data_IF_425357108510
#
_entry.id   IF_425357108510
#
_cell.length_a   1.000
_cell.length_b   1.000
_cell.length_c   1.000
_cell.angle_alpha   90.00
_cell.angle_beta   90.00
_cell.angle_gamma   90.00
#
_symmetry.space_group_name_H-M   'P 1'
#
loop_
_entity.id
_entity.type
_entity.pdbx_description
1 polymer ?
#
# COMPACT_ATOMS: atom_id res chain seq x y z
N UNK A 1 74.69 -11.45 -21.92
CA UNK A 1 72.80 -10.30 -21.26
C UNK A 1 72.13 -11.80 -20.91
N UNK A 2 72.31 -12.53 -19.73
CA UNK A 2 71.74 -13.56 -19.72
C UNK A 2 69.66 -13.03 -20.09
N UNK A 3 69.43 -14.47 -20.90
CA UNK A 3 68.03 -14.39 -21.31
C UNK A 3 66.89 -14.75 -19.02
N UNK A 4 66.27 -13.56 -19.24
CA UNK A 4 64.90 -14.07 -17.85
C UNK A 4 64.33 -15.28 -18.45
N UNK A 5 63.78 -16.19 -18.01
CA UNK A 5 62.82 -17.19 -18.05
C UNK A 5 61.86 -16.88 -17.73
N UNK A 6 60.84 -16.49 -18.44
CA UNK A 6 59.72 -16.27 -17.70
C UNK A 6 58.84 -17.29 -17.65
N UNK A 7 58.59 -17.72 -16.20
CA UNK A 7 57.89 -18.64 -15.55
C UNK A 7 56.43 -18.45 -15.58
N UNK A 8 55.87 -19.15 -16.21
CA UNK A 8 54.28 -19.56 -16.63
C UNK A 8 53.64 -19.70 -15.33
N UNK A 9 52.90 -19.45 -14.98
CA UNK A 9 51.78 -19.76 -13.70
C UNK A 9 50.56 -20.34 -14.07
N UNK A 10 50.02 -21.34 -13.65
CA UNK A 10 48.73 -21.60 -14.24
C UNK A 10 47.83 -21.61 -13.61
N UNK A 11 46.34 -20.79 -14.14
CA UNK A 11 45.41 -20.59 -13.59
C UNK A 11 44.63 -21.93 -12.70
N UNK A 12 44.43 -21.60 -11.64
CA UNK A 12 43.61 -22.89 -10.49
C UNK A 12 42.14 -22.89 -11.32
N UNK A 13 41.16 -22.32 -12.07
CA UNK A 13 40.17 -22.44 -12.36
C UNK A 13 40.16 -23.10 -14.08
N UNK A 14 40.42 -22.57 -14.99
CA UNK A 14 41.05 -23.31 -16.44
C UNK A 14 42.47 -23.51 -16.76
N UNK A 15 43.45 -23.75 -15.64
CA UNK A 15 44.36 -24.45 -15.98
C UNK A 15 45.20 -23.87 -16.72
N UNK A 16 45.30 -23.07 -17.77
CA UNK A 16 46.32 -22.45 -18.95
C UNK A 16 46.85 -21.81 -18.05
N UNK A 17 48.37 -21.47 -19.02
CA UNK A 17 49.56 -20.86 -18.36
C UNK A 17 49.59 -19.53 -18.66
N UNK A 18 49.79 -18.46 -17.68
CA UNK A 18 50.02 -17.28 -18.19
C UNK A 18 50.61 -16.77 -17.44
N UNK A 19 51.39 -15.46 -18.19
CA UNK A 19 52.58 -14.99 -17.26
C UNK A 19 51.61 -14.26 -16.09
N UNK A 20 52.70 -14.01 -15.49
CA UNK A 20 52.42 -13.49 -13.39
C UNK A 20 51.46 -12.35 -13.61
N UNK A 21 51.86 -11.47 -14.37
CA UNK A 21 50.89 -10.35 -14.64
C UNK A 21 49.85 -10.39 -14.55
N UNK A 22 49.03 -11.85 -15.28
CA UNK A 22 48.09 -11.73 -16.07
C UNK A 22 47.08 -12.99 -15.05
N UNK A 23 47.69 -12.82 -14.13
CA UNK A 23 47.04 -13.85 -12.50
C UNK A 23 47.26 -12.98 -11.90
N UNK A 24 45.20 -12.64 -10.60
CA UNK A 24 45.09 -12.06 -9.90
C UNK A 24 44.92 -13.16 -8.74
N UNK A 25 45.65 -12.90 -7.73
CA UNK A 25 45.78 -13.28 -6.25
C UNK A 25 44.31 -13.43 -5.36
N UNK A 26 43.30 -14.69 -5.22
CA UNK A 26 42.74 -14.88 -4.05
C UNK A 26 42.43 -13.61 -2.92
N UNK A 27 43.52 -13.43 -2.50
CA UNK A 27 43.45 -12.29 -1.26
C UNK A 27 42.69 -10.88 -1.45
N UNK A 28 42.85 -10.71 -3.30
CA UNK A 28 42.53 -9.25 -3.53
C UNK A 28 40.88 -9.84 -3.86
N UNK A 29 40.31 -11.03 -4.16
CA UNK A 29 38.69 -10.85 -4.78
C UNK A 29 37.97 -10.98 -3.66
N UNK A 30 37.15 -9.54 -3.77
CA UNK A 30 35.97 -9.28 -2.91
C UNK A 30 35.15 -11.11 -2.52
N UNK A 31 34.94 -11.06 -0.76
CA UNK A 31 34.64 -12.02 -0.19
C UNK A 31 33.20 -12.40 -1.02
N UNK A 32 32.02 -11.65 -1.90
CA UNK A 32 30.94 -11.73 -2.26
C UNK A 32 31.37 -12.74 -3.30
N UNK A 33 31.84 -12.57 -4.64
CA UNK A 33 33.16 -13.43 -5.54
C UNK A 33 33.52 -14.41 -5.51
N UNK A 34 34.83 -14.70 -4.49
CA UNK A 34 35.22 -15.56 -3.46
C UNK A 34 33.67 -16.90 -2.65
N UNK A 35 33.44 -16.54 -2.42
CA UNK A 35 32.01 -17.67 -2.19
C UNK A 35 31.70 -18.27 -2.89
N UNK A 36 31.03 -17.87 -4.45
CA UNK A 36 30.83 -18.17 -5.71
C UNK A 36 31.67 -19.11 -6.10
N UNK A 37 33.29 -18.56 -6.14
CA UNK A 37 34.09 -19.85 -6.84
C UNK A 37 34.28 -20.56 -5.72
N UNK A 38 34.59 -20.42 -4.49
CA UNK A 38 34.65 -21.53 -3.19
C UNK A 38 33.37 -22.26 -3.30
N UNK A 39 32.18 -22.00 -3.62
CA UNK A 39 31.02 -23.14 -3.76
C UNK A 39 31.02 -24.08 -5.45
N UNK A 40 31.86 -23.59 -6.41
CA UNK A 40 32.21 -24.25 -7.72
C UNK A 40 33.28 -24.89 -7.31
N UNK A 41 34.50 -24.27 -6.75
CA UNK A 41 35.55 -24.81 -6.01
C UNK A 41 36.32 -25.40 -5.20
N UNK A 42 35.62 -26.77 -4.50
CA UNK A 42 36.02 -26.41 -2.75
C UNK A 42 37.13 -26.31 -2.64
N UNK A 43 38.67 -26.60 -3.47
CA UNK A 43 39.66 -26.55 -3.24
C UNK A 43 40.38 -25.26 -3.33
N UNK A 44 39.41 -24.53 -3.39
CA UNK A 44 40.05 -22.86 -3.53
C UNK A 44 40.21 -22.33 -2.34
N UNK A 45 40.95 -21.66 -2.46
CA UNK A 45 42.12 -20.84 -1.22
C UNK A 45 42.48 -19.55 -1.72
N UNK A 46 42.40 -18.60 -0.28
CA UNK A 46 42.85 -17.68 -1.02
C UNK A 46 44.05 -17.03 -1.50
N UNK A 47 45.46 -18.06 -1.39
CA UNK A 47 46.60 -18.15 -1.70
C UNK A 47 46.47 -18.37 -3.18
N UNK A 48 45.49 -19.15 -3.65
CA UNK A 48 45.63 -19.62 -5.04
C UNK A 48 45.33 -18.33 -5.99
N UNK A 49 45.74 -18.29 -7.59
CA UNK A 49 46.18 -17.71 -8.63
C UNK A 49 44.52 -17.92 -9.78
N UNK A 50 44.29 -16.66 -9.85
CA UNK A 50 42.84 -17.01 -10.91
C UNK A 50 43.68 -15.77 -12.24
N UNK A 51 42.84 -16.23 -13.57
CA UNK A 51 42.94 -15.41 -14.59
C UNK A 51 42.12 -14.14 -14.86
N UNK A 52 42.16 -13.75 -15.15
CA UNK A 52 41.43 -12.00 -15.33
C UNK A 52 39.69 -12.74 -15.91
N UNK A 53 39.79 -13.89 -17.43
CA UNK A 53 38.32 -13.64 -17.64
C UNK A 53 37.99 -14.85 -16.81
N UNK A 54 38.37 -16.27 -16.23
CA UNK A 54 37.68 -17.09 -15.26
C UNK A 54 37.28 -15.91 -14.31
N UNK A 55 38.34 -14.33 -13.61
CA UNK A 55 37.70 -14.13 -12.83
C UNK A 55 35.99 -13.27 -13.16
N UNK A 56 36.17 -12.91 -14.44
CA UNK A 56 35.19 -11.86 -14.73
C UNK A 56 34.14 -12.88 -14.97
N UNK A 57 34.04 -14.32 -15.58
CA UNK A 57 33.04 -15.55 -15.31
C UNK A 57 32.12 -15.33 -14.02
N UNK A 58 32.95 -15.76 -12.94
CA UNK A 58 32.32 -15.71 -11.58
C UNK A 58 31.93 -13.95 -10.98
N UNK A 59 32.08 -13.11 -11.76
CA UNK A 59 32.15 -11.80 -11.55
C UNK A 59 30.44 -11.50 -12.25
N UNK A 60 30.04 -12.17 -13.54
CA UNK A 60 28.74 -12.07 -13.51
C UNK A 60 27.64 -12.92 -13.25
N UNK A 61 28.19 -14.52 -12.82
CA UNK A 61 27.60 -15.19 -12.10
C UNK A 61 26.91 -14.52 -10.92
N UNK A 62 27.84 -13.79 -9.97
CA UNK A 62 27.62 -13.32 -8.65
C UNK A 62 26.35 -11.92 -8.93
N UNK A 63 26.46 -11.64 -9.99
CA UNK A 63 25.82 -10.58 -10.41
C UNK A 63 24.48 -10.98 -10.99
N UNK A 64 24.27 -12.10 -11.13
CA UNK A 64 22.99 -12.66 -11.70
C UNK A 64 22.19 -13.15 -9.90
N UNK A 65 22.97 -13.68 -9.61
CA UNK A 65 22.60 -14.41 -8.55
C UNK A 65 22.03 -13.45 -7.29
N UNK A 66 22.58 -11.83 -7.58
CA UNK A 66 22.07 -11.11 -6.59
C UNK A 66 21.01 -10.60 -6.81
N UNK A 67 21.20 -10.46 -8.48
CA UNK A 67 19.46 -9.70 -8.78
C UNK A 67 18.35 -10.44 -8.82
N UNK A 68 18.55 -11.72 -8.81
CA UNK A 68 17.34 -12.65 -8.70
C UNK A 68 17.27 -12.57 -7.41
N UNK A 69 18.08 -12.54 -6.25
CA UNK A 69 17.59 -12.50 -4.88
C UNK A 69 16.81 -10.96 -4.51
N UNK A 70 17.26 -9.89 -5.30
CA UNK A 70 16.40 -8.59 -5.05
C UNK A 70 15.17 -8.89 -5.94
N UNK A 71 14.82 -9.47 -7.22
CA UNK A 71 13.53 -9.85 -7.49
C UNK A 71 12.77 -10.51 -6.75
N UNK A 72 12.96 -11.59 -6.00
CA UNK A 72 12.84 -12.30 -4.90
C UNK A 72 11.88 -11.22 -3.90
N UNK A 73 12.93 -10.92 -3.25
CA UNK A 73 12.11 -9.85 -2.43
C UNK A 73 10.76 -8.83 -2.46
N UNK A 74 10.77 -8.32 -3.65
CA UNK A 74 10.07 -7.43 -4.66
C UNK A 74 8.81 -8.09 -4.37
N UNK A 75 8.34 -9.38 -4.81
CA UNK A 75 7.36 -10.31 -5.38
C UNK A 75 7.03 -10.54 -4.01
N UNK A 76 7.70 -10.45 -2.67
CA UNK A 76 6.79 -11.18 -1.21
C UNK A 76 6.23 -10.03 -1.06
N UNK A 77 6.67 -8.58 -1.12
CA UNK A 77 6.47 -7.58 -0.14
C UNK A 77 5.20 -7.39 -1.48
N UNK A 78 4.81 -7.22 -2.56
CA UNK A 78 3.44 -7.42 -3.21
C UNK A 78 2.37 -8.19 -2.78
N UNK A 79 2.68 -9.72 -2.51
CA UNK A 79 2.03 -10.49 -1.54
C UNK A 79 1.55 -9.76 -0.42
N UNK A 80 2.23 -9.40 0.33
CA UNK A 80 1.89 -8.83 1.54
C UNK A 80 0.99 -7.51 1.79
N UNK A 81 1.12 -7.07 0.67
CA UNK A 81 0.10 -5.79 0.19
C UNK A 81 -1.20 -5.77 -0.25
N UNK A 82 -1.14 -6.94 -0.96
CA UNK A 82 -2.72 -7.70 -1.25
C UNK A 82 -3.60 -8.23 0.34
N UNK A 83 -2.58 -9.03 0.98
CA UNK A 83 -3.30 -9.35 1.66
C UNK A 83 -3.72 -8.11 2.80
N UNK A 84 -2.77 -7.12 3.10
CA UNK A 84 -3.48 -6.19 4.04
C UNK A 84 -4.72 -5.25 3.50
N UNK A 85 -4.40 -4.91 1.91
CA UNK A 85 -5.74 -4.45 1.50
C UNK A 85 -6.97 -5.69 1.72
N UNK A 86 -6.61 -6.48 1.77
CA UNK A 86 -7.99 -7.44 1.87
C UNK A 86 -9.05 -7.24 3.61
N UNK A 87 -8.07 -7.85 4.07
CA UNK A 87 -7.95 -7.60 5.73
C UNK A 87 -9.00 -5.97 5.86
N UNK A 88 -8.62 -5.05 5.01
CA UNK A 88 -9.16 -3.77 5.62
C UNK A 88 -10.84 -3.72 4.75
N UNK A 89 -10.97 -4.69 3.41
CA UNK A 89 -12.13 -4.40 3.48
C UNK A 89 -13.18 -4.86 4.06
N UNK A 90 -12.63 -6.53 4.71
CA UNK A 90 -13.61 -6.99 5.10
C UNK A 90 -14.03 -6.34 6.71
N UNK A 91 -13.09 -5.65 7.04
CA UNK A 91 -13.60 -4.83 8.22
C UNK A 91 -14.39 -3.55 8.10
N UNK A 92 -14.53 -2.75 7.42
CA UNK A 92 -15.47 -1.81 6.97
C UNK A 92 -17.23 -2.45 6.36
N UNK A 93 -17.02 -3.59 5.97
CA UNK A 93 -18.26 -4.24 5.58
C UNK A 93 -19.06 -5.12 7.47
N UNK A 94 -18.12 -5.46 8.27
CA UNK A 94 -18.16 -5.79 9.48
C UNK A 94 -19.44 -4.69 10.19
N UNK A 95 -18.66 -3.53 10.09
CA UNK A 95 -19.16 -2.75 10.97
C UNK A 95 -20.49 -2.41 10.43
N UNK A 96 -20.41 -2.43 9.19
CA UNK A 96 -22.27 -1.93 8.82
C UNK A 96 -23.50 -2.75 9.63
N UNK A 97 -22.71 -4.55 9.33
CA UNK A 97 -23.69 -5.31 9.56
C UNK A 97 -23.97 -5.47 11.12
N UNK A 98 -22.86 -4.77 11.68
CA UNK A 98 -22.55 -4.86 13.56
C UNK A 98 -24.18 -3.75 14.18
N UNK A 99 -24.23 -2.90 12.87
CA UNK A 99 -25.28 -1.65 13.24
C UNK A 99 -26.31 -2.02 12.85
N UNK A 100 -26.16 -2.72 11.68
CA UNK A 100 -27.81 -3.30 11.33
C UNK A 100 -28.60 -4.09 12.50
N UNK A 101 -27.70 -4.86 13.15
CA UNK A 101 -28.16 -6.13 13.66
C UNK A 101 -28.66 -5.50 15.18
N UNK A 102 -28.27 -4.74 15.78
CA UNK A 102 -28.63 -4.09 16.57
C UNK A 102 -30.17 -2.90 16.74
N UNK A 103 -31.30 -3.28 15.57
CA UNK A 103 -32.10 -2.34 14.94
C UNK A 103 -33.38 -2.91 16.01
N UNK A 104 -33.93 -2.09 16.70
CA UNK A 104 -35.34 -2.72 17.07
C UNK A 104 -36.43 -2.54 16.10
N UNK A 105 -37.43 -3.37 16.34
CA UNK A 105 -38.28 -3.28 16.03
C UNK A 105 -39.44 -1.84 15.42
N UNK A 106 -39.18 -1.28 16.04
CA UNK A 106 -39.66 0.65 16.11
C UNK A 106 -38.64 1.03 15.51
N UNK A 107 -37.24 0.97 15.35
CA UNK A 107 -36.45 2.02 14.45
C UNK A 107 -36.56 1.27 13.13
N UNK A 108 -36.47 0.17 12.90
CA UNK A 108 -36.86 -0.30 11.05
C UNK A 108 -37.88 0.49 10.56
N UNK A 109 -39.14 0.47 11.62
CA UNK A 109 -40.12 0.62 11.07
C UNK A 109 -39.81 2.57 10.60
N UNK A 110 -39.55 3.16 11.45
CA UNK A 110 -39.45 4.38 11.53
C UNK A 110 -38.29 4.85 10.47
N UNK A 111 -37.43 3.74 9.88
CA UNK A 111 -36.77 4.05 8.73
C UNK A 111 -37.49 4.00 7.88
N UNK A 112 -38.23 3.11 7.41
CA UNK A 112 -38.98 2.41 6.58
C UNK A 112 -39.83 3.84 5.97
N UNK A 113 -40.62 4.55 7.17
CA UNK A 113 -41.44 5.48 6.88
C UNK A 113 -40.46 7.30 6.32
N UNK A 114 -39.50 7.10 7.60
CA UNK A 114 -38.79 8.34 6.54
C UNK A 114 -38.17 8.00 4.86
N UNK A 115 -37.62 7.08 4.84
CA UNK A 115 -37.14 6.57 3.60
C UNK A 115 -38.53 6.96 2.39
N UNK A 116 -39.30 6.06 2.77
CA UNK A 116 -40.84 6.06 1.77
C UNK A 116 -41.18 7.93 2.15
N UNK A 117 -41.07 8.54 3.19
CA UNK A 117 -41.85 9.93 3.24
C UNK A 117 -40.88 11.21 2.67
N UNK A 118 -39.61 10.39 2.27
CA UNK A 118 -38.65 11.48 1.53
C UNK A 118 -38.48 11.17 0.35
N UNK A 119 -39.31 10.51 -0.39
CA UNK A 119 -39.27 10.27 -1.85
C UNK A 119 -40.25 11.22 -2.73
N UNK A 120 -39.49 11.72 -3.53
CA UNK A 120 -40.56 12.73 -4.74
C UNK A 120 -41.68 12.16 -5.03
N UNK A 121 -41.92 10.72 -5.00
CA UNK A 121 -42.96 10.15 -5.56
C UNK A 121 -44.15 10.59 -4.75
N UNK A 122 -43.81 10.18 -3.40
CA UNK A 122 -44.61 10.65 -2.22
C UNK A 122 -45.04 11.52 -2.13
N UNK A 123 -44.25 12.70 -2.24
CA UNK A 123 -44.77 14.39 -2.09
C UNK A 123 -45.43 14.30 -3.50
N UNK A 124 -45.52 14.08 -4.29
CA UNK A 124 -46.07 14.06 -5.57
C UNK A 124 -47.86 13.27 -5.30
N UNK A 125 -47.98 12.08 -4.71
CA UNK A 125 -49.21 11.80 -4.47
C UNK A 125 -49.65 12.17 -3.60
N UNK A 126 -49.13 12.96 -2.30
CA UNK A 126 -49.62 13.61 -1.29
C UNK A 126 -50.61 15.28 -1.78
N UNK A 127 -49.48 15.23 -2.82
CA UNK A 127 -50.36 16.48 -3.26
C UNK A 127 -51.37 16.56 -4.05
N UNK A 128 -51.30 14.74 -5.32
CA UNK A 128 -52.93 14.62 -6.09
C UNK A 128 -53.97 14.53 -4.74
N UNK A 129 -53.99 13.25 -3.64
CA UNK A 129 -54.84 13.15 -2.76
C UNK A 129 -55.82 14.47 -2.29
N UNK A 130 -54.34 15.65 -1.79
CA UNK A 130 -54.87 17.06 -1.53
C UNK A 130 -55.74 17.68 -2.26
N UNK A 131 -55.52 17.39 -3.55
CA UNK A 131 -55.99 18.40 -4.58
C UNK A 131 -57.52 17.75 -4.91
N UNK A 132 -57.73 16.40 -5.19
CA UNK A 132 -58.56 15.37 -4.94
C UNK A 132 -59.77 15.31 -4.25
N UNK A 133 -59.31 15.19 -2.72
CA UNK A 133 -60.06 15.85 -1.58
C UNK A 133 -60.73 17.09 -2.15
N UNK A 134 -60.56 18.04 -1.93
CA UNK A 134 -60.39 19.54 -2.33
C UNK A 134 -61.78 19.22 -3.46
N UNK A 135 -61.48 18.93 -4.92
CA UNK A 135 -62.06 18.86 -5.76
C UNK A 135 -63.24 18.27 -5.70
N UNK A 136 -63.03 16.70 -4.54
CA UNK A 136 -64.67 16.11 -4.22
C UNK A 136 -65.35 16.33 -3.40
N UNK A 137 -64.95 17.37 -2.47
CA UNK A 137 -65.28 18.21 -1.32
C UNK A 137 -66.55 19.16 -1.93
N UNK A 138 -65.35 19.98 -3.12
CA UNK A 138 -66.18 21.11 -3.56
C UNK A 138 -66.95 20.93 -4.40
N UNK A 139 -67.27 20.12 -5.63
CA UNK A 139 -68.06 19.69 -6.41
C UNK A 139 -69.41 18.30 -5.82
N UNK A 140 -69.25 18.44 -4.66
CA UNK A 140 -70.44 17.75 -3.77
C UNK A 140 -71.47 19.12 -2.79
N UNK A 141 -70.71 20.07 -3.21
CA UNK A 141 -71.44 21.21 -2.50
C UNK A 141 -72.73 21.12 -3.04
N UNK A 142 -73.18 20.42 -4.65
CA UNK A 142 -74.81 20.55 -5.05
C UNK A 142 -75.39 19.75 -3.95
N UNK A 143 -75.23 18.68 -3.19
CA UNK A 143 -75.45 17.61 -2.54
C UNK A 143 -75.76 17.31 -1.51
N UNK A 144 -74.66 17.32 -0.81
CA UNK A 144 -74.50 17.52 0.99
C UNK A 144 -72.75 17.48 1.04
N UNK A 145 -72.09 18.67 1.05
CA UNK A 145 -70.56 18.62 1.16
C UNK A 145 -70.66 17.70 2.63
N UNK A 146 -69.62 16.77 2.66
CA UNK A 146 -68.29 16.01 4.08
C UNK A 146 -67.83 16.48 4.15
N UNK A 147 -66.95 17.91 3.61
CA UNK A 147 -65.89 18.35 4.20
C UNK A 147 -66.03 20.21 3.81
N UNK A 148 -66.95 21.04 4.23
CA UNK A 148 -67.35 21.85 3.37
C UNK A 148 -65.92 22.98 3.29
N UNK A 149 -65.91 23.75 2.70
CA UNK A 149 -64.75 24.84 3.11
C UNK A 149 -65.18 25.51 4.12
N UNK A 150 -64.32 25.86 5.55
CA UNK A 150 -62.62 25.59 5.40
C UNK A 150 -61.61 24.12 5.41
N UNK A 151 -62.83 22.97 5.21
CA UNK A 151 -61.83 21.94 5.35
C UNK A 151 -61.55 21.45 6.75
N UNK A 152 -62.00 21.65 7.67
CA UNK A 152 -61.90 21.43 9.25
C UNK A 152 -61.11 19.85 9.18
N UNK A 153 -61.76 18.66 8.88
CA UNK A 153 -61.14 17.36 9.14
C UNK A 153 -59.71 17.17 8.25
N UNK A 154 -59.93 17.79 6.77
CA UNK A 154 -58.61 17.59 5.97
C UNK A 154 -57.44 18.74 7.10
N UNK A 155 -57.72 19.41 7.36
CA UNK A 155 -56.82 20.11 8.54
C UNK A 155 -56.14 19.14 9.88
N UNK A 156 -57.45 18.86 10.32
CA UNK A 156 -56.92 17.64 11.55
C UNK A 156 -56.27 16.70 11.12
N UNK A 157 -56.42 16.15 10.28
CA UNK A 157 -55.94 14.68 9.94
C UNK A 157 -54.48 15.44 9.72
N UNK A 158 -54.19 16.97 8.53
CA UNK A 158 -52.76 16.94 7.93
C UNK A 158 -52.23 17.10 9.99
N UNK A 159 -52.49 18.10 10.38
CA UNK A 159 -52.06 18.18 11.07
C UNK A 159 -51.48 17.17 12.41
N UNK A 160 -52.71 16.13 12.76
CA UNK A 160 -51.85 14.90 13.07
C UNK A 160 -51.03 14.42 12.70
N UNK A 161 -50.79 14.36 11.05
CA UNK A 161 -49.54 14.11 10.15
C UNK A 161 -48.13 14.37 10.70
N UNK A 162 -48.47 15.79 10.71
CA UNK A 162 -47.48 16.07 10.79
C UNK A 162 -46.54 16.41 12.57
N UNK A 163 -47.45 15.99 13.32
CA UNK A 163 -47.07 15.98 15.02
C UNK A 163 -46.34 14.42 15.04
N UNK A 164 -46.87 13.37 14.24
CA UNK A 164 -46.28 12.10 14.12
C UNK A 164 -45.44 12.28 12.94
N UNK A 165 -45.26 12.78 12.33
CA UNK A 165 -43.79 13.16 11.22
C UNK A 165 -42.91 13.28 12.12
N UNK A 166 -42.72 14.92 12.83
CA UNK A 166 -41.09 15.15 13.55
C UNK A 166 -40.21 14.55 14.24
N UNK A 167 -41.31 13.77 15.72
CA UNK A 167 -40.67 12.81 16.09
C UNK A 167 -39.45 11.44 15.22
N UNK A 168 -40.51 10.98 14.06
CA UNK A 168 -40.11 10.14 13.45
C UNK A 168 -39.06 10.59 12.52
N UNK A 169 -38.78 11.71 11.57
CA UNK A 169 -37.78 12.50 11.12
C UNK A 169 -36.75 12.55 12.20
N UNK A 170 -37.08 13.17 13.63
CA UNK A 170 -35.71 13.22 14.28
C UNK A 170 -34.71 11.73 15.00
N UNK A 171 -35.87 10.71 15.18
CA UNK A 171 -35.69 9.81 15.53
C UNK A 171 -34.77 8.78 14.22
N UNK A 172 -35.23 9.01 13.32
CA UNK A 172 -34.09 8.65 11.93
C UNK A 172 -32.81 9.77 11.89
N UNK A 173 -33.07 11.03 11.82
CA UNK A 173 -32.06 11.80 11.84
C UNK A 173 -30.30 11.25 13.18
N UNK A 174 -31.23 11.10 14.21
CA UNK A 174 -30.44 10.78 15.38
C UNK A 174 -29.52 9.54 15.15
N UNK A 175 -29.96 8.58 14.35
CA UNK A 175 -29.38 7.35 13.98
C UNK A 175 -28.13 7.31 13.00
N UNK A 176 -28.85 7.91 11.83
CA UNK A 176 -27.84 8.92 10.70
C UNK A 176 -26.73 9.38 11.40
N UNK A 177 -26.71 10.04 12.20
CA UNK A 177 -25.73 10.94 12.89
C UNK A 177 -24.89 9.80 14.13
N UNK A 178 -26.05 9.18 14.40
CA UNK A 178 -24.91 7.97 15.39
C UNK A 178 -23.91 7.41 14.69
N UNK A 179 -24.89 6.79 13.52
CA UNK A 179 -23.87 5.91 12.96
C UNK A 179 -22.35 6.78 11.59
N UNK A 180 -22.98 8.34 11.26
CA UNK A 180 -21.98 9.31 10.65
C UNK A 180 -20.54 9.41 11.71
N UNK A 181 -21.15 9.63 13.39
CA UNK A 181 -20.20 9.63 13.92
C UNK A 181 -19.25 8.40 14.52
N UNK A 182 -19.46 7.49 14.48
CA UNK A 182 -19.28 5.89 14.44
C UNK A 182 -17.79 6.03 13.29
N UNK A 183 -18.60 6.13 11.93
CA UNK A 183 -17.94 6.10 10.88
C UNK A 183 -16.45 6.95 10.96
N UNK A 184 -16.68 8.25 11.34
CA UNK A 184 -15.91 9.19 11.54
C UNK A 184 -14.68 8.77 12.25
N UNK A 185 -15.18 8.43 13.28
CA UNK A 185 -14.19 7.81 14.57
C UNK A 185 -13.29 6.43 14.08
N UNK A 186 -13.95 6.14 12.69
CA UNK A 186 -12.98 4.29 12.67
C UNK A 186 -12.06 5.52 11.27
N UNK A 187 -12.82 6.34 10.47
CA UNK A 187 -11.88 6.97 9.35
C UNK A 187 -11.10 7.66 9.92
N UNK A 188 -10.63 8.09 11.01
CA UNK A 188 -9.65 8.91 11.87
C UNK A 188 -8.59 7.84 12.64
N UNK A 189 -9.34 6.82 13.04
CA UNK A 189 -8.32 5.73 13.56
C UNK A 189 -7.70 5.35 12.06
N UNK A 190 -7.72 5.14 11.46
CA UNK A 190 -7.51 4.41 9.74
C UNK A 190 -6.39 5.18 9.46
N UNK A 191 -6.88 6.86 9.63
CA UNK A 191 -5.77 7.89 8.99
C UNK A 191 -4.89 7.72 9.90
N UNK A 192 -4.86 7.87 11.43
CA UNK A 192 -4.07 7.93 12.31
C UNK A 192 -3.11 6.45 11.87
N UNK A 193 -3.09 5.40 11.89
CA UNK A 193 -2.80 4.10 11.84
C UNK A 193 -1.75 4.94 10.08
N UNK A 194 -2.34 5.44 9.59
CA UNK A 194 -1.88 5.32 8.02
C UNK A 194 -0.72 6.04 8.13
N UNK A 195 -0.77 7.12 8.96
CA UNK A 195 0.08 8.50 9.50
C UNK A 195 1.99 7.49 10.18
N UNK A 196 1.13 7.07 11.27
CA UNK A 196 2.15 6.50 12.08
C UNK A 196 3.07 4.92 11.48
N UNK A 197 2.32 4.26 9.84
CA UNK A 197 2.99 3.35 9.40
C UNK A 197 3.44 4.29 8.10
N UNK A 198 3.47 5.32 7.60
CA UNK A 198 4.36 6.34 6.71
C UNK A 198 5.34 6.99 7.47
N UNK A 199 5.02 7.38 9.10
CA UNK A 199 6.47 7.85 9.79
C UNK A 199 7.08 6.60 10.13
N UNK A 200 6.92 4.96 9.98
CA UNK A 200 7.90 4.02 10.35
C UNK A 200 8.62 3.70 9.38
N UNK A 201 7.46 3.79 8.05
CA UNK A 201 8.50 3.66 6.48
C UNK A 201 9.44 5.14 6.19
N UNK A 202 9.39 6.02 6.69
CA UNK A 202 10.01 7.23 6.87
C UNK A 202 11.30 6.60 7.64
N UNK A 203 11.42 6.51 8.98
CA UNK A 203 12.74 6.01 9.67
C UNK A 203 13.14 4.61 9.08
N UNK A 204 12.47 4.21 8.45
CA UNK A 204 13.21 2.93 7.53
C UNK A 204 14.07 3.49 6.19
N UNK A 205 13.84 4.26 5.22
CA UNK A 205 13.86 4.53 4.38
C UNK A 205 15.51 5.63 4.68
N UNK A 206 15.30 6.78 5.95
CA UNK A 206 16.58 7.28 6.34
C UNK A 206 17.46 6.23 6.95
N UNK A 207 17.06 5.15 7.52
CA UNK A 207 18.47 4.20 7.61
C UNK A 207 19.23 3.50 6.29
N UNK A 208 18.27 2.89 5.86
CA UNK A 208 18.83 2.66 4.39
C UNK A 208 19.66 3.70 3.79
N UNK A 209 19.31 4.89 3.25
CA UNK A 209 19.46 6.04 2.95
C UNK A 209 21.21 6.48 3.59
N UNK A 210 21.04 6.22 4.80
CA UNK A 210 22.57 6.09 5.56
C UNK A 210 23.37 4.97 5.34
N UNK A 211 22.91 4.01 5.40
CA UNK A 211 23.83 2.82 5.09
C UNK A 211 24.49 2.93 3.60
N UNK A 212 23.63 3.40 2.99
CA UNK A 212 23.67 3.58 1.19
C UNK A 212 25.46 4.56 1.29
N UNK A 213 24.62 5.76 1.93
CA UNK A 213 25.55 7.16 2.23
C UNK A 213 27.46 6.34 2.50
N UNK A 214 27.16 5.84 3.58
CA UNK A 214 28.49 4.67 4.18
C UNK A 214 28.96 4.35 2.74
N UNK A 215 28.45 3.27 2.14
CA UNK A 215 28.90 2.39 1.30
C UNK A 215 29.59 3.13 0.20
N UNK A 216 28.76 4.15 -0.55
CA UNK A 216 29.45 5.33 -0.79
C UNK A 216 30.86 5.97 -1.18
N UNK A 217 30.98 6.51 0.55
CA UNK A 217 32.14 6.80 0.95
C UNK A 217 33.11 5.70 0.91
N UNK A 218 32.70 5.19 1.70
CA UNK A 218 33.86 3.96 1.27
C UNK A 218 34.47 3.57 0.23
N UNK A 219 33.72 3.22 -0.74
CA UNK A 219 33.88 3.66 -2.21
C UNK A 219 35.10 4.30 -3.01
N UNK A 220 34.13 5.38 -2.78
CA UNK A 220 35.54 6.80 -2.76
C UNK A 220 36.80 6.54 -2.17
N UNK A 221 36.93 6.31 -0.77
CA UNK A 221 38.29 6.23 -0.06
C UNK A 221 39.18 5.18 -0.69
N UNK A 222 38.50 3.73 -1.31
CA UNK A 222 39.41 2.83 -1.86
C UNK A 222 39.78 3.44 -3.00
N UNK A 223 38.98 4.04 -4.02
CA UNK A 223 39.18 4.87 -5.61
C UNK A 223 40.49 5.90 -4.85
N UNK A 224 40.35 6.81 -3.70
CA UNK A 224 41.50 7.51 -3.59
C UNK A 224 42.36 7.34 -3.50
N UNK A 225 42.88 5.65 -2.54
CA UNK A 225 43.75 4.83 -2.31
C UNK A 225 44.46 4.25 -3.27
N UNK A 226 43.72 3.65 -4.35
CA UNK A 226 44.16 2.82 -5.43
C UNK A 226 44.72 4.22 -6.45
N UNK A 227 44.05 4.98 -6.40
CA UNK A 227 44.43 6.80 -7.00
C UNK A 227 46.46 7.00 -6.73
N UNK A 228 46.24 7.27 -5.11
CA UNK A 228 47.66 7.44 -4.61
C UNK A 228 48.56 6.44 -4.77
N UNK A 229 48.25 4.92 -4.81
CA UNK A 229 49.18 3.88 -5.11
C UNK A 229 49.70 3.94 -6.80
N UNK A 230 48.71 4.06 -7.62
CA UNK A 230 49.31 4.37 -8.70
C UNK A 230 50.05 5.63 -9.55
N UNK A 231 49.79 6.14 -8.14
CA UNK A 231 50.56 7.78 -8.55
C UNK A 231 51.97 7.30 -7.73
N UNK A 232 51.99 6.82 -6.67
CA UNK A 232 53.24 6.61 -6.39
C UNK A 232 54.06 4.98 -7.13
N UNK A 233 53.24 3.98 -7.75
CA UNK A 233 53.96 3.31 -8.43
C UNK A 233 54.50 3.90 -9.36
N UNK A 234 54.21 5.13 -10.17
CA UNK A 234 54.70 5.97 -11.39
C UNK A 234 55.84 6.68 -11.49
N UNK A 235 57.15 6.25 -10.35
CA UNK A 235 57.85 7.91 -10.22
C UNK A 235 59.09 7.90 -11.00
N UNK A 236 58.89 7.03 -12.30
CA UNK A 236 59.78 6.96 -13.43
C UNK A 236 59.62 6.19 -14.27
N UNK A 237 59.04 7.45 -15.41
CA UNK A 237 58.55 6.81 -17.17
C UNK A 237 58.60 8.41 -17.74
N UNK A 238 60.49 8.91 -17.67
CA UNK A 238 60.97 10.06 -18.33
C UNK A 238 62.25 9.36 -18.60
#
# INVERSE_FOLDING_TARGET
MKARAETEIKCFHCQKSYAPDFLISGEVIRSGVAEIIKKRNPAWTPSNLICLSCLNLFRSEYIEDALEEEKGELSQLDLAVIESLKEQETLTENLNLAFDKDLTIGQRMSDRVASFGGSWVFVALFFLAFFVWMGVNTALILARPFDPYPYILLNLVLSCLAAVQAPVIMMSQNRMEAKDRLRSEHDYQVNLKAELEIRHLHEKLDVLLKHQWQKLLEIQQIQMDLMKELAFKNPGSS
#
